data_IF_522788583426
#
_entry.id   IF_522788583426
#
_cell.length_a   1.000
_cell.length_b   1.000
_cell.length_c   1.000
_cell.angle_alpha   90.00
_cell.angle_beta   90.00
_cell.angle_gamma   90.00
#
_symmetry.space_group_name_H-M   'P 1'
#
loop_
_entity.id
_entity.type
_entity.pdbx_description
1 polymer ?
#
# COMPACT_ATOMS: atom_id res chain seq x y z
N UNK A 1 45.42 -14.01 -59.20
CA UNK A 1 44.36 -12.73 -59.55
C UNK A 1 43.29 -13.48 -58.05
N UNK A 2 43.48 -12.74 -57.48
CA UNK A 2 41.87 -12.94 -56.54
C UNK A 2 41.63 -11.75 -56.14
N UNK A 3 40.05 -11.59 -56.22
CA UNK A 3 38.97 -10.69 -56.65
C UNK A 3 38.40 -10.50 -54.95
N UNK A 4 38.51 -9.89 -54.12
CA UNK A 4 38.01 -9.93 -52.57
C UNK A 4 36.75 -8.90 -53.04
N UNK A 5 35.91 -9.63 -52.72
CA UNK A 5 34.43 -9.19 -52.34
C UNK A 5 34.33 -8.46 -50.98
N UNK A 6 34.49 -7.13 -51.07
CA UNK A 6 34.17 -6.23 -50.33
C UNK A 6 32.50 -5.99 -50.13
N UNK A 7 31.95 -6.52 -49.09
CA UNK A 7 30.55 -6.31 -48.83
C UNK A 7 30.30 -5.23 -47.89
N UNK A 8 29.78 -3.65 -48.34
CA UNK A 8 29.71 -2.69 -47.40
C UNK A 8 28.39 -3.65 -46.58
N UNK A 9 29.03 -3.66 -45.06
CA UNK A 9 28.00 -3.49 -44.23
C UNK A 9 27.38 -2.00 -44.54
N UNK A 10 26.26 -2.11 -44.67
CA UNK A 10 25.35 -0.59 -44.57
C UNK A 10 24.25 -1.19 -43.36
N UNK A 11 24.82 -0.81 -42.27
CA UNK A 11 24.30 -0.69 -40.76
C UNK A 11 23.11 0.32 -40.70
N UNK A 12 22.17 -0.75 -41.02
CA UNK A 12 20.28 0.56 -41.22
C UNK A 12 20.40 0.57 -39.89
N UNK A 13 21.04 2.02 -39.64
CA UNK A 13 20.75 2.88 -38.61
C UNK A 13 19.10 3.37 -38.85
N UNK A 14 18.20 3.12 -38.49
CA UNK A 14 16.75 3.21 -38.98
C UNK A 14 16.87 4.35 -37.85
N UNK A 15 16.84 5.78 -37.95
CA UNK A 15 16.76 6.50 -36.99
C UNK A 15 15.35 6.65 -36.17
N UNK A 16 15.23 5.88 -34.89
CA UNK A 16 13.99 5.56 -34.16
C UNK A 16 13.03 7.09 -34.35
N UNK A 17 12.64 7.19 -34.97
CA UNK A 17 11.89 8.29 -34.85
C UNK A 17 11.15 8.59 -33.70
N UNK A 18 12.00 9.64 -33.15
CA UNK A 18 11.48 10.21 -31.53
C UNK A 18 9.84 10.22 -31.56
N UNK A 19 8.84 9.58 -31.31
CA UNK A 19 7.41 9.67 -31.27
C UNK A 19 7.35 11.26 -30.38
N UNK A 20 6.25 12.59 -30.82
CA UNK A 20 6.22 13.67 -30.48
C UNK A 20 5.80 13.45 -28.75
N UNK A 21 6.12 14.42 -28.27
CA UNK A 21 5.43 14.50 -26.43
C UNK A 21 4.02 14.10 -26.66
N UNK A 22 3.71 13.61 -25.57
CA UNK A 22 2.30 13.19 -25.40
C UNK A 22 1.75 14.64 -24.59
N UNK A 23 0.77 15.21 -24.88
CA UNK A 23 0.03 16.08 -24.13
C UNK A 23 -1.10 15.40 -23.03
N UNK A 24 -1.29 16.01 -22.02
CA UNK A 24 -1.98 15.54 -20.91
C UNK A 24 -3.30 15.07 -21.33
N UNK A 25 -3.96 15.63 -22.53
CA UNK A 25 -5.24 15.42 -22.81
C UNK A 25 -5.17 13.97 -23.66
N UNK A 26 -3.90 13.74 -24.55
CA UNK A 26 -3.61 12.80 -25.12
C UNK A 26 -3.59 11.27 -23.93
N UNK A 27 -2.96 11.39 -23.07
CA UNK A 27 -2.67 10.70 -21.92
C UNK A 27 -3.84 10.09 -21.05
N UNK A 28 -4.61 11.40 -21.28
CA UNK A 28 -5.46 10.55 -20.15
C UNK A 28 -6.61 10.00 -20.75
N UNK A 29 -7.08 10.05 -22.76
CA UNK A 29 -7.70 9.57 -23.53
C UNK A 29 -6.94 8.39 -23.55
N UNK A 30 -5.60 7.76 -23.82
CA UNK A 30 -5.18 6.53 -23.23
C UNK A 30 -5.22 5.74 -21.91
N UNK A 31 -5.51 6.80 -21.00
CA UNK A 31 -5.47 5.94 -19.68
C UNK A 31 -7.78 5.41 -19.90
N UNK A 32 -8.32 6.15 -20.50
CA UNK A 32 -9.54 5.90 -20.27
C UNK A 32 -10.15 5.01 -21.29
N UNK A 33 -9.09 4.41 -22.75
CA UNK A 33 -9.17 3.86 -23.29
C UNK A 33 -9.54 2.58 -22.91
N UNK A 34 -8.86 2.07 -21.75
CA UNK A 34 -8.68 0.37 -20.80
C UNK A 34 -7.69 -0.41 -21.61
N UNK A 35 -7.72 -0.30 -22.90
CA UNK A 35 -6.50 -1.53 -23.72
C UNK A 35 -5.41 -1.47 -23.03
N UNK A 36 -4.21 -2.03 -23.08
CA UNK A 36 -3.02 -2.34 -23.10
C UNK A 36 -2.22 -1.93 -24.08
N UNK A 37 -1.92 -0.35 -24.56
CA UNK A 37 -1.43 0.31 -25.43
C UNK A 37 -0.35 0.79 -24.85
N UNK A 38 0.96 0.53 -25.95
CA UNK A 38 2.20 1.59 -25.54
C UNK A 38 1.79 3.00 -25.16
N UNK A 39 1.11 3.45 -25.66
CA UNK A 39 0.83 4.65 -25.02
C UNK A 39 -0.27 5.28 -24.12
N UNK A 40 -1.04 4.02 -22.85
CA UNK A 40 -0.89 4.15 -21.77
C UNK A 40 -0.20 3.95 -20.84
N UNK A 41 1.04 3.29 -21.33
CA UNK A 41 2.36 3.46 -20.47
C UNK A 41 3.01 4.93 -20.41
N UNK A 42 2.98 5.25 -21.54
CA UNK A 42 3.84 6.80 -21.82
C UNK A 42 2.55 7.59 -21.23
N UNK A 43 1.55 7.28 -20.90
CA UNK A 43 0.32 8.34 -20.44
C UNK A 43 0.67 8.06 -18.52
N UNK A 44 0.55 6.85 -18.34
CA UNK A 44 1.33 6.52 -16.66
C UNK A 44 2.73 7.53 -16.48
N UNK A 45 3.55 7.24 -17.08
CA UNK A 45 4.85 8.05 -17.34
C UNK A 45 5.10 9.36 -17.23
N UNK A 46 4.29 9.89 -17.64
CA UNK A 46 4.04 11.08 -17.85
C UNK A 46 3.27 11.67 -16.48
N UNK A 47 2.04 11.06 -16.40
CA UNK A 47 1.37 11.15 -14.85
C UNK A 47 2.42 10.98 -13.91
N UNK A 48 3.10 10.30 -13.85
CA UNK A 48 4.42 10.17 -12.64
C UNK A 48 5.04 11.36 -13.06
N UNK A 49 5.51 11.44 -13.66
CA UNK A 49 6.60 13.01 -14.21
C UNK A 49 5.57 14.14 -13.75
N UNK A 50 4.82 14.54 -13.92
CA UNK A 50 3.88 15.74 -13.48
C UNK A 50 3.63 15.21 -11.72
N UNK A 51 3.17 14.61 -11.40
CA UNK A 51 2.87 13.84 -9.87
C UNK A 51 1.23 15.37 -9.55
N UNK A 52 1.30 15.99 -8.61
CA UNK A 52 0.95 17.28 -8.04
C UNK A 52 0.47 18.13 -9.11
N UNK A 53 1.37 18.19 -10.52
CA UNK A 53 1.37 19.40 -11.49
C UNK A 53 0.31 18.76 -12.47
N UNK A 54 -0.09 17.56 -12.49
CA UNK A 54 -0.80 17.57 -12.84
C UNK A 54 -2.50 17.63 -13.34
N UNK A 55 -2.84 17.79 -14.72
CA UNK A 55 -3.96 18.41 -14.50
C UNK A 55 -5.63 18.00 -14.09
N UNK A 56 -6.54 18.47 -14.21
CA UNK A 56 -7.59 17.45 -13.56
C UNK A 56 -8.09 16.10 -13.84
N UNK A 57 -8.48 16.86 -15.42
CA UNK A 57 -9.08 15.31 -16.51
C UNK A 57 -7.45 14.06 -16.26
N UNK A 58 -6.35 14.51 -16.66
CA UNK A 58 -5.48 13.36 -16.76
C UNK A 58 -5.19 12.63 -15.14
N UNK A 59 -5.26 13.52 -13.62
CA UNK A 59 -5.20 12.47 -12.64
C UNK A 59 -6.75 12.07 -12.45
N UNK A 60 -7.94 12.48 -12.93
CA UNK A 60 -9.00 11.73 -12.90
C UNK A 60 -8.96 9.98 -14.02
N UNK A 61 -7.75 10.11 -14.72
CA UNK A 61 -8.31 9.55 -15.60
C UNK A 61 -6.89 8.41 -14.71
N UNK A 62 -5.76 8.42 -14.34
CA UNK A 62 -4.80 8.07 -13.48
C UNK A 62 -6.03 7.31 -12.42
N UNK A 63 -6.52 7.91 -11.76
CA UNK A 63 -7.68 7.41 -10.48
C UNK A 63 -8.31 6.13 -11.34
N UNK A 64 -9.30 6.50 -11.76
CA UNK A 64 -9.80 5.65 -13.06
C UNK A 64 -9.24 4.47 -13.86
N UNK A 65 -8.29 5.08 -13.96
CA UNK A 65 -7.57 4.08 -14.53
C UNK A 65 -6.86 2.87 -13.51
N UNK A 66 -6.98 3.12 -12.68
CA UNK A 66 -6.22 2.06 -11.09
C UNK A 66 -7.32 1.62 -10.64
N UNK A 67 -8.56 1.84 -10.29
CA UNK A 67 -10.05 1.47 -9.99
C UNK A 67 -10.30 0.16 -10.97
N UNK A 68 -10.29 0.56 -12.11
CA UNK A 68 -10.48 -0.75 -12.82
C UNK A 68 -9.27 -1.44 -12.84
N UNK A 69 -8.19 -1.42 -12.97
CA UNK A 69 -7.27 -2.33 -12.54
C UNK A 69 -7.46 -3.44 -11.62
N UNK A 70 -7.90 -2.68 -10.03
CA UNK A 70 -7.78 -3.38 -8.95
C UNK A 70 -9.25 -4.26 -9.17
N UNK A 71 -9.93 -4.35 -9.75
CA UNK A 71 -11.59 -4.60 -10.05
C UNK A 71 -11.28 -5.89 -10.86
N UNK A 72 -10.03 -5.78 -12.00
CA UNK A 72 -9.90 -6.56 -12.96
C UNK A 72 -10.35 -6.56 -14.19
N UNK A 73 -11.09 -5.23 -14.37
CA UNK A 73 -11.68 -4.56 -15.34
C UNK A 73 -10.73 -4.71 -16.65
N UNK A 74 -9.58 -4.89 -16.30
CA UNK A 74 -8.71 -4.48 -17.64
C UNK A 74 -8.20 -6.35 -18.23
N UNK A 75 -7.60 -5.73 -19.39
CA UNK A 75 -7.09 -7.13 -19.55
C UNK A 75 -6.07 -7.54 -19.58
N UNK A 76 -5.60 -7.23 -18.08
CA UNK A 76 -3.99 -7.57 -17.85
C UNK A 76 -3.88 -8.59 -16.84
N UNK A 77 -3.28 -9.55 -16.52
CA UNK A 77 -2.53 -10.34 -16.40
C UNK A 77 -2.73 -10.69 -14.97
N UNK A 78 -3.42 -11.23 -13.78
CA UNK A 78 -3.54 -10.95 -12.99
C UNK A 78 -2.35 -10.72 -12.30
N UNK A 79 -1.49 -11.63 -12.55
CA UNK A 79 -0.28 -11.86 -11.83
C UNK A 79 0.99 -10.50 -12.31
N UNK A 80 0.87 -9.46 -13.30
CA UNK A 80 0.96 -8.43 -13.56
C UNK A 80 1.60 -7.49 -12.56
N UNK A 81 2.84 -7.23 -11.92
CA UNK A 81 3.08 -6.04 -11.42
C UNK A 81 3.47 -4.88 -11.76
N UNK A 82 2.44 -4.71 -12.98
CA UNK A 82 2.38 -3.19 -13.26
C UNK A 82 1.11 -2.53 -12.56
N UNK A 83 0.72 -2.86 -11.94
CA UNK A 83 -0.32 -2.61 -10.94
C UNK A 83 -0.25 -1.61 -9.74
N UNK A 84 1.85 -1.69 -9.05
CA UNK A 84 2.54 -1.64 -8.92
C UNK A 84 2.58 0.07 -9.08
N UNK A 85 2.81 -0.05 -10.45
CA UNK A 85 3.16 1.58 -11.50
C UNK A 85 1.70 2.36 -11.18
N UNK A 86 1.02 1.52 -10.95
CA UNK A 86 -0.21 2.36 -11.33
C UNK A 86 -0.88 3.22 -9.74
N UNK A 87 -0.43 2.14 -8.69
CA UNK A 87 -0.77 2.61 -7.46
C UNK A 87 0.27 3.79 -6.69
N UNK A 88 1.60 3.85 -7.86
CA UNK A 88 2.53 4.92 -7.49
C UNK A 88 1.55 5.92 -7.82
N UNK A 89 1.56 6.47 -9.41
CA UNK A 89 1.21 7.24 -10.15
C UNK A 89 -0.17 7.81 -9.16
N UNK A 90 -0.95 7.11 -9.10
CA UNK A 90 -2.11 7.72 -8.15
C UNK A 90 -1.44 8.45 -6.66
N UNK A 91 -0.50 7.74 -5.70
CA UNK A 91 0.20 8.42 -4.98
C UNK A 91 0.82 10.03 -5.18
N UNK A 92 1.55 9.62 -5.62
CA UNK A 92 2.39 10.90 -6.43
C UNK A 92 1.42 11.88 -6.70
N UNK A 93 0.18 11.62 -7.02
CA UNK A 93 -0.74 12.88 -7.25
C UNK A 93 -1.43 13.44 -6.35
N UNK A 94 -0.86 13.40 -5.06
CA UNK A 94 -1.21 13.51 -4.02
C UNK A 94 -3.00 14.11 -3.87
N UNK A 95 -3.64 13.41 -4.52
CA UNK A 95 -4.98 14.09 -4.84
C UNK A 95 -6.29 13.48 -3.72
N UNK A 96 -6.86 14.06 -3.08
CA UNK A 96 -7.58 13.47 -2.12
C UNK A 96 -8.78 13.16 -2.93
N UNK A 97 -9.24 12.95 -3.93
CA UNK A 97 -10.19 11.90 -4.87
C UNK A 97 -9.65 10.61 -4.49
N UNK A 98 -8.33 10.69 -4.51
CA UNK A 98 -7.58 9.50 -4.86
C UNK A 98 -8.09 8.22 -2.83
N UNK A 99 -8.47 9.07 -2.29
CA UNK A 99 -8.56 8.08 -1.25
C UNK A 99 -9.37 6.78 -1.41
N UNK A 100 -10.52 6.61 -1.96
CA UNK A 100 -10.98 5.75 -2.09
C UNK A 100 -10.56 4.43 -2.94
N UNK A 101 -10.00 4.48 -3.84
CA UNK A 101 -8.90 3.60 -4.93
C UNK A 101 -7.73 3.31 -3.97
N UNK A 102 -7.34 4.40 -2.89
CA UNK A 102 -5.93 4.03 -1.88
C UNK A 102 -6.43 3.16 -1.37
N UNK A 103 -7.68 3.04 -0.65
CA UNK A 103 -8.18 2.14 0.39
C UNK A 103 -8.60 0.51 -0.22
N UNK A 104 -9.37 1.03 -0.96
CA UNK A 104 -9.40 -0.20 -2.00
C UNK A 104 -7.76 -1.30 -2.09
N UNK A 105 -6.60 -0.22 -2.57
CA UNK A 105 -5.01 -0.72 -3.01
C UNK A 105 -4.94 -1.28 -0.96
N UNK A 106 -5.02 -1.24 -0.42
CA UNK A 106 -4.34 -1.77 0.82
C UNK A 106 -3.75 -3.05 1.36
N UNK A 107 -4.51 -3.78 0.33
CA UNK A 107 -4.21 -5.74 0.13
C UNK A 107 -2.59 -5.36 -0.62
N UNK A 108 -2.19 -5.05 -1.29
CA UNK A 108 -1.57 -4.58 -2.34
C UNK A 108 0.31 -4.02 -1.41
N UNK A 109 0.20 -3.44 -0.26
CA UNK A 109 1.35 -3.91 0.70
C UNK A 109 1.48 -2.19 0.97
N UNK A 110 2.81 -1.79 1.15
CA UNK A 110 2.57 -0.41 2.05
C UNK A 110 2.64 0.88 1.38
N UNK A 111 2.82 0.99 -0.32
CA UNK A 111 2.69 1.78 -1.32
C UNK A 111 1.53 2.68 -0.81
N UNK A 112 0.29 1.96 -0.82
CA UNK A 112 -0.88 2.46 -0.40
C UNK A 112 -1.07 3.38 1.03
N UNK A 113 -0.28 2.27 1.75
CA UNK A 113 -0.32 3.18 3.29
C UNK A 113 0.21 4.39 3.44
N UNK A 114 1.47 4.45 3.02
CA UNK A 114 2.43 5.77 3.11
C UNK A 114 1.06 7.06 2.21
N UNK A 115 0.74 6.52 0.68
CA UNK A 115 -0.13 7.93 0.06
C UNK A 115 -1.03 8.18 0.46
N UNK A 116 -2.06 6.88 1.70
CA UNK A 116 -2.84 7.58 2.16
C UNK A 116 -3.14 8.45 3.77
N UNK A 117 -1.12 7.66 4.52
CA UNK A 117 -0.98 8.97 5.30
C UNK A 117 -0.31 10.30 4.61
N UNK A 118 0.01 9.97 3.56
CA UNK A 118 0.19 11.89 2.92
C UNK A 118 -0.69 12.58 2.48
N UNK A 119 -2.03 11.90 2.51
CA UNK A 119 -3.21 12.81 2.45
C UNK A 119 -3.94 12.83 3.76
N UNK A 120 -3.41 12.37 4.82
CA UNK A 120 -3.49 12.86 5.79
C UNK A 120 -4.08 14.39 6.25
N UNK A 121 -4.89 15.04 6.93
CA UNK A 121 -5.95 14.33 7.75
C UNK A 121 -7.11 14.10 6.86
N UNK A 122 -7.27 14.24 5.76
CA UNK A 122 -8.58 14.10 4.69
C UNK A 122 -8.52 12.06 4.44
N UNK A 123 -7.88 11.79 4.41
CA UNK A 123 -8.16 9.85 4.43
C UNK A 123 -8.25 9.37 5.50
N UNK A 124 -8.29 10.30 7.18
CA UNK A 124 -8.58 9.06 8.33
C UNK A 124 -9.58 8.83 8.13
N UNK A 125 -10.70 9.23 7.82
CA UNK A 125 -12.09 8.52 8.32
C UNK A 125 -12.11 7.44 7.39
N UNK A 126 -11.76 7.46 6.03
CA UNK A 126 -11.92 6.10 5.17
C UNK A 126 -10.81 5.27 5.58
N UNK A 127 -9.65 5.19 6.50
CA UNK A 127 -8.96 4.74 7.02
C UNK A 127 -9.18 3.53 7.82
N UNK A 128 -10.11 4.27 8.56
CA UNK A 128 -10.73 4.42 10.22
C UNK A 128 -11.83 2.92 9.58
N UNK A 129 -12.39 3.15 8.71
CA UNK A 129 -13.43 2.44 8.33
C UNK A 129 -12.61 1.03 8.41
N UNK A 130 -11.90 1.48 6.88
CA UNK A 130 -11.64 0.28 6.47
C UNK A 130 -10.81 -0.45 7.25
N UNK A 131 -9.99 -0.32 8.67
CA UNK A 131 -9.70 -1.19 9.92
C UNK A 131 -10.72 -1.65 10.88
N UNK A 132 -11.48 -0.72 10.51
CA UNK A 132 -12.77 -1.18 11.88
C UNK A 132 -14.03 -2.10 11.34
N UNK A 133 -14.04 -1.79 9.80
CA UNK A 133 -15.04 -2.76 9.46
C UNK A 133 -14.52 -3.30 7.81
N UNK A 134 -13.39 -4.44 7.67
CA UNK A 134 -12.79 -4.96 6.86
C UNK A 134 -13.56 -6.07 5.78
N UNK A 135 -14.83 -6.34 6.66
CA UNK A 135 -15.12 -7.51 5.39
C UNK A 135 -14.51 -8.62 5.55
N UNK A 136 -14.71 -9.25 4.81
CA UNK A 136 -13.70 -10.62 4.09
C UNK A 136 -11.97 -10.31 3.60
N UNK A 137 -11.75 -8.88 3.63
CA UNK A 137 -10.45 -8.91 3.48
C UNK A 137 -9.38 -8.23 4.71
N UNK A 138 -8.91 -9.63 5.52
CA UNK A 138 -8.36 -8.95 6.78
C UNK A 138 -6.81 -8.64 6.31
N UNK A 139 -6.33 -8.66 5.28
CA UNK A 139 -4.82 -7.85 4.77
C UNK A 139 -5.00 -6.35 4.78
N UNK A 140 -6.29 -5.87 4.38
CA UNK A 140 -6.79 -4.48 4.43
C UNK A 140 -6.06 -3.58 5.76
N UNK A 141 -6.80 -5.06 6.94
CA UNK A 141 -6.22 -4.00 8.41
C UNK A 141 -5.19 -3.51 8.68
N UNK A 142 -4.12 -4.72 8.12
CA UNK A 142 -2.40 -4.86 8.74
C UNK A 142 -2.05 -3.55 7.97
N UNK A 143 -2.65 -2.94 6.78
CA UNK A 143 -1.76 -2.33 5.76
C UNK A 143 -2.56 -0.79 6.65
N UNK A 144 -4.31 -0.63 6.62
CA UNK A 144 -4.48 -0.08 7.19
C UNK A 144 -4.18 1.03 8.51
N UNK A 145 -3.69 0.09 9.46
CA UNK A 145 -3.10 0.31 10.94
C UNK A 145 -1.37 1.08 10.43
N UNK A 146 -0.83 -0.04 9.40
CA UNK A 146 -0.10 0.86 9.09
C UNK A 146 -0.14 2.14 8.81
N UNK A 147 -1.17 2.86 7.60
CA UNK A 147 -1.16 4.15 7.82
C UNK A 147 -1.72 4.73 8.76
N UNK A 148 -2.14 4.45 9.37
CA UNK A 148 -2.92 5.38 10.52
C UNK A 148 -1.69 5.32 11.88
N UNK A 149 -0.77 4.59 11.46
CA UNK A 149 0.87 4.45 12.63
C UNK A 149 1.75 5.68 11.78
N UNK A 150 1.20 5.84 10.64
CA UNK A 150 1.86 6.74 9.53
C UNK A 150 1.38 8.03 9.85
N UNK A 151 0.18 8.62 9.87
CA UNK A 151 -0.46 9.62 10.51
C UNK A 151 0.22 10.10 11.23
N UNK A 152 0.19 9.09 12.19
CA UNK A 152 0.04 9.72 13.96
C UNK A 152 1.77 9.99 14.05
N UNK A 153 2.46 8.97 13.74
CA UNK A 153 4.02 9.79 13.26
C UNK A 153 4.77 11.21 12.47
N UNK A 154 3.83 11.25 11.55
CA UNK A 154 4.06 12.69 10.78
C UNK A 154 3.26 13.66 11.34
N UNK A 155 3.09 13.48 12.99
CA UNK A 155 2.07 14.53 13.73
C UNK A 155 0.97 15.33 13.29
N UNK A 156 0.69 14.33 12.01
CA UNK A 156 -0.58 14.95 11.64
C UNK A 156 -2.46 15.00 11.78
N UNK A 157 -2.44 14.03 12.92
CA UNK A 157 -3.31 13.80 13.93
C UNK A 157 -3.94 15.22 15.20
N UNK A 158 -4.77 15.48 15.06
CA UNK A 158 -5.37 16.18 16.70
C UNK A 158 -5.09 15.13 17.40
N UNK A 159 -5.41 15.37 19.09
CA UNK A 159 -5.35 14.98 20.03
C UNK A 159 -7.38 14.24 19.60
N UNK A 160 -8.16 14.94 19.34
CA UNK A 160 -9.64 14.35 18.69
C UNK A 160 -9.81 13.41 17.80
N UNK A 161 -8.89 13.18 16.60
CA UNK A 161 -8.46 12.41 15.79
C UNK A 161 -7.77 11.41 16.15
N UNK A 162 -7.28 10.90 17.09
CA UNK A 162 -6.12 10.03 17.66
C UNK A 162 -7.31 8.81 18.89
N UNK A 163 -8.38 9.60 19.38
CA UNK A 163 -9.22 8.93 20.43
C UNK A 163 -10.16 7.50 19.53
N UNK A 164 -10.32 8.37 17.83
CA UNK A 164 -10.70 6.58 17.30
C UNK A 164 -9.92 5.68 16.81
N UNK A 165 -8.33 6.03 17.06
CA UNK A 165 -7.31 5.64 16.58
C UNK A 165 -7.04 4.50 17.81
N UNK A 166 -6.71 4.86 18.77
CA UNK A 166 -7.18 4.00 19.75
C UNK A 166 -8.00 3.14 20.39
N UNK A 167 -9.00 3.44 20.32
CA UNK A 167 -10.43 2.37 20.42
C UNK A 167 -10.03 1.31 19.25
N UNK A 168 -9.88 1.76 18.22
CA UNK A 168 -9.56 0.27 16.51
C UNK A 168 -8.65 -0.58 16.95
N UNK A 169 -7.20 0.27 17.70
CA UNK A 169 -6.59 -0.72 18.04
C UNK A 169 -7.01 -1.36 19.41
N UNK A 170 -7.52 -1.46 19.87
CA UNK A 170 -7.86 -1.67 21.59
C UNK A 170 -8.68 -2.82 20.85
N UNK A 171 -9.69 -2.74 19.85
CA UNK A 171 -10.72 -3.50 19.00
C UNK A 171 -9.90 -4.83 18.22
N UNK A 172 -8.50 -4.66 17.93
CA UNK A 172 -7.43 -5.13 16.97
C UNK A 172 -6.58 -5.95 18.06
N UNK A 173 -6.38 -5.68 19.13
CA UNK A 173 -5.96 -6.51 20.43
C UNK A 173 -6.52 -7.31 21.01
N UNK A 174 -7.86 -7.41 20.96
CA UNK A 174 -9.30 -8.26 21.17
C UNK A 174 -9.87 -9.52 20.25
N UNK A 175 -9.89 -10.58 20.95
CA UNK A 175 -10.45 -11.59 20.38
C UNK A 175 -9.91 -12.00 19.26
N UNK A 176 -10.16 -13.23 18.39
CA UNK A 176 -9.28 -14.07 17.68
C UNK A 176 -9.00 -12.66 15.88
N UNK A 177 -7.63 -12.45 15.85
CA UNK A 177 -7.64 -12.25 14.56
C UNK A 177 -6.34 -12.63 14.08
N UNK A 178 -5.86 -11.91 12.71
CA UNK A 178 -5.23 -12.89 11.78
C UNK A 178 -3.71 -11.79 12.38
N UNK A 179 -2.74 -12.93 12.20
CA UNK A 179 -1.59 -12.68 12.84
C UNK A 179 -1.10 -11.26 12.16
N UNK A 180 -1.20 -10.86 11.19
CA UNK A 180 -0.27 -9.32 10.34
C UNK A 180 -1.18 -8.58 10.99
N UNK A 181 -2.61 -8.32 11.69
CA UNK A 181 -3.66 -7.62 11.80
C UNK A 181 -2.83 -7.41 13.59
N UNK A 182 -2.41 -8.21 14.37
CA UNK A 182 -1.75 -8.35 16.07
C UNK A 182 -0.55 -7.40 15.58
N UNK A 183 0.09 -7.95 14.71
CA UNK A 183 1.57 -7.42 14.33
C UNK A 183 1.31 -5.93 14.36
N UNK A 184 0.27 -5.75 13.16
CA UNK A 184 0.36 -4.13 12.89
C UNK A 184 -0.39 -3.29 14.00
N UNK A 185 -1.33 -3.57 15.09
CA UNK A 185 -2.51 -3.19 16.20
C UNK A 185 -0.93 -3.13 17.42
N UNK A 186 0.01 -4.27 17.36
CA UNK A 186 1.36 -3.71 18.26
C UNK A 186 1.50 -2.58 18.28
N UNK A 187 2.13 -2.75 16.65
CA UNK A 187 3.21 -1.61 16.31
C UNK A 187 2.72 0.20 16.27
N UNK A 188 1.19 0.10 16.28
CA UNK A 188 0.61 0.86 16.12
C UNK A 188 -0.10 1.79 17.96
N UNK A 189 -0.27 0.37 18.83
CA UNK A 189 -0.29 0.73 20.04
C UNK A 189 0.90 1.30 21.17
N UNK A 190 2.22 0.79 20.38
CA UNK A 190 3.19 1.59 21.09
C UNK A 190 3.88 2.92 20.27
N UNK A 191 3.13 3.17 18.95
CA UNK A 191 3.38 4.64 18.66
C UNK A 191 2.19 5.85 19.33
N UNK A 192 1.41 5.07 19.79
CA UNK A 192 0.19 5.66 20.55
C UNK A 192 0.58 6.49 21.60
N UNK A 193 2.00 5.50 22.71
CA UNK A 193 2.43 5.98 23.56
C UNK A 193 1.12 5.75 24.75
N UNK A 194 -0.15 5.12 24.49
CA UNK A 194 -1.18 5.01 25.50
C UNK A 194 -0.84 3.59 26.66
N UNK A 195 -1.18 4.37 27.82
CA UNK A 195 -0.28 2.69 28.34
C UNK A 195 -0.89 1.87 29.02
N UNK A 196 -2.83 1.71 28.94
CA UNK A 196 -3.25 0.84 28.77
C UNK A 196 -2.85 -0.09 27.62
N UNK A 197 -2.82 0.01 26.19
CA UNK A 197 -2.72 -0.69 25.19
C UNK A 197 -0.87 -1.06 25.47
N UNK A 198 -0.36 -0.47 25.91
CA UNK A 198 1.45 -0.62 26.20
C UNK A 198 1.28 -1.98 27.46
N UNK A 199 0.40 -1.61 28.36
CA UNK A 199 0.42 -2.53 28.84
C UNK A 199 -0.28 -4.25 28.47
N UNK A 200 -1.22 -3.96 27.38
CA UNK A 200 -1.95 -5.05 26.73
C UNK A 200 -0.23 -5.57 25.67
N UNK A 201 0.41 -5.08 24.95
CA UNK A 201 1.74 -5.04 24.73
C UNK A 201 2.55 -5.79 25.73
N UNK A 202 2.98 -5.40 26.27
CA UNK A 202 3.54 -5.78 27.29
C UNK A 202 3.42 -7.46 28.40
N UNK A 203 2.12 -7.82 28.20
CA UNK A 203 1.40 -9.52 28.09
C UNK A 203 1.58 -9.80 27.48
N UNK A 204 0.89 -9.47 26.07
CA UNK A 204 1.40 -10.29 25.01
C UNK A 204 3.11 -10.67 24.56
N UNK A 205 4.11 -9.60 25.16
CA UNK A 205 5.49 -10.18 24.90
C UNK A 205 5.54 -11.20 26.03
N UNK A 206 5.06 -11.06 27.16
CA UNK A 206 4.98 -12.18 28.17
C UNK A 206 4.19 -13.45 28.30
N UNK A 207 3.23 -13.48 28.10
CA UNK A 207 2.43 -14.78 28.00
C UNK A 207 1.95 -15.17 26.73
N UNK A 208 2.56 -16.46 26.34
CA UNK A 208 2.41 -17.05 25.13
C UNK A 208 1.06 -17.32 25.08
N UNK A 209 0.13 -17.74 26.01
CA UNK A 209 -1.56 -17.44 25.99
C UNK A 209 -2.14 -16.63 25.64
N UNK A 210 -1.91 -15.18 26.19
CA UNK A 210 -2.62 -14.73 25.72
C UNK A 210 -2.36 -14.16 23.96
N UNK A 211 -1.40 -14.40 23.31
CA UNK A 211 -1.14 -14.60 21.97
C UNK A 211 -2.08 -15.65 21.17
N UNK A 212 -1.57 -17.08 21.99
CA UNK A 212 -2.84 -18.28 21.35
C UNK A 212 -4.29 -17.48 21.32
N UNK A 213 -4.65 -17.01 22.48
CA UNK A 213 -6.07 -16.45 22.53
C UNK A 213 -6.91 -15.64 21.38
N UNK A 214 -5.45 -15.22 20.60
CA UNK A 214 -5.55 -13.26 19.92
C UNK A 214 -5.26 -14.34 18.52
N UNK A 215 -4.57 -15.29 18.32
CA UNK A 215 -4.10 -14.87 16.57
C UNK A 215 -5.00 -16.60 16.57
N UNK A 216 -5.70 -16.26 15.39
CA UNK A 216 -6.21 -17.20 14.87
C UNK A 216 -5.65 -18.29 14.34
N UNK A 217 -6.00 -19.56 14.04
CA UNK A 217 -6.02 -20.99 13.37
C UNK A 217 -6.32 -21.28 12.06
N UNK A 218 -7.70 -20.84 11.92
CA UNK A 218 -7.87 -20.67 10.51
C UNK A 218 -8.10 -19.94 9.43
N UNK A 219 -7.73 -18.33 9.73
CA UNK A 219 -8.01 -17.46 8.86
C UNK A 219 -6.51 -17.13 7.53
N UNK A 220 -5.39 -18.38 7.32
CA UNK A 220 -4.39 -18.34 6.57
C UNK A 220 -4.91 -19.21 5.14
N UNK A 221 -5.25 -20.57 4.99
CA UNK A 221 -5.41 -20.96 3.92
C UNK A 221 -6.57 -22.48 3.98
N UNK A 222 -7.21 -22.54 4.98
CA UNK A 222 -7.83 -23.54 5.40
C UNK A 222 -7.59 -24.88 5.41
N UNK A 223 -5.81 -25.42 5.40
CA UNK A 223 -5.18 -25.95 4.99
C UNK A 223 -4.33 -26.45 5.84
N UNK A 224 -4.42 -26.92 7.13
CA UNK A 224 -3.80 -27.13 8.42
C UNK A 224 -2.25 -27.68 8.30
N UNK A 225 -1.66 -26.80 9.83
CA UNK A 225 -0.27 -26.88 9.99
C UNK A 225 -0.39 -26.38 11.21
N UNK A 226 -0.26 -26.96 12.27
CA UNK A 226 0.20 -26.41 13.97
C UNK A 226 1.18 -25.84 13.83
N UNK A 227 2.34 -26.34 12.93
CA UNK A 227 3.83 -25.76 12.76
C UNK A 227 3.35 -24.46 12.27
N UNK A 228 2.91 -23.58 10.89
CA UNK A 228 2.90 -22.65 10.68
C UNK A 228 2.08 -21.50 11.74
N UNK A 229 1.22 -21.80 12.50
CA UNK A 229 0.16 -21.76 13.55
C UNK A 229 1.12 -21.12 14.56
N UNK A 230 2.18 -22.05 15.20
CA UNK A 230 2.65 -22.24 16.14
C UNK A 230 4.17 -20.45 15.90
N UNK A 231 4.70 -21.06 14.68
CA UNK A 231 5.34 -20.15 13.70
C UNK A 231 4.66 -18.19 14.28
N UNK A 232 3.59 -18.27 13.87
CA UNK A 232 2.71 -17.31 14.04
C UNK A 232 3.02 -16.63 15.14
N UNK A 233 2.19 -17.37 16.14
CA UNK A 233 1.85 -17.24 17.76
C UNK A 233 3.17 -16.46 18.30
N UNK A 234 4.90 -17.59 17.86
CA UNK A 234 5.89 -16.86 18.42
C UNK A 234 6.43 -15.66 17.72
N UNK A 235 6.15 -15.42 16.43
CA UNK A 235 6.38 -14.20 15.83
C UNK A 235 5.77 -13.27 16.35
N UNK A 236 4.66 -13.01 16.42
CA UNK A 236 3.70 -11.94 17.10
C UNK A 236 4.72 -12.20 18.29
N UNK A 237 4.36 -12.75 19.07
CA UNK A 237 5.40 -12.54 20.66
C UNK A 237 6.45 -11.91 20.86
N UNK A 238 7.73 -12.56 19.70
CA UNK A 238 9.10 -12.05 19.58
C UNK A 238 8.51 -10.30 19.00
N UNK A 239 7.98 -10.09 17.97
CA UNK A 239 7.70 -8.84 17.69
C UNK A 239 7.44 -8.23 18.47
N UNK A 240 6.52 -8.33 19.46
CA UNK A 240 6.32 -8.04 20.95
C UNK A 240 7.52 -7.33 21.71
N UNK A 241 7.80 -8.77 22.40
CA UNK A 241 9.19 -7.96 22.60
C UNK A 241 10.39 -7.30 22.06
N UNK A 242 10.77 -7.32 20.82
CA UNK A 242 11.38 -6.64 19.75
C UNK A 242 11.31 -5.08 19.77
N UNK A 243 9.96 -4.59 19.73
CA UNK A 243 9.02 -3.20 19.65
C UNK A 243 9.70 -2.43 20.78
N UNK A 244 9.29 -3.37 21.88
CA UNK A 244 9.31 -3.37 23.46
C UNK A 244 10.67 -2.54 23.76
N UNK A 245 11.92 -3.30 23.28
CA UNK A 245 13.17 -3.25 23.56
C UNK A 245 13.49 -1.90 22.44
N UNK A 246 12.67 -1.35 21.83
CA UNK A 246 13.27 -0.11 20.94
C UNK A 246 13.86 -0.82 19.71
N UNK A 247 13.58 -1.79 19.07
CA UNK A 247 13.96 -2.46 17.54
C UNK A 247 12.70 -2.01 16.91
N UNK A 248 12.50 -1.07 15.61
CA UNK A 248 12.59 -0.83 14.42
C UNK A 248 11.93 -1.78 13.43
N UNK A 249 10.97 -1.96 13.26
CA UNK A 249 10.79 -3.18 12.03
C UNK A 249 10.05 -2.75 10.71
N UNK A 250 10.30 -2.80 9.61
CA UNK A 250 9.13 -2.31 8.51
C UNK A 250 8.36 -2.79 8.19
N UNK A 251 7.02 -2.13 7.81
CA UNK A 251 7.26 -0.82 6.95
C UNK A 251 7.82 0.62 7.31
N UNK A 252 9.04 0.97 6.88
CA UNK A 252 9.27 2.04 7.68
C UNK A 252 8.22 3.40 6.16
N UNK A 253 8.01 4.39 7.39
CA UNK A 253 7.10 5.78 6.53
C UNK A 253 8.74 6.01 5.17
N UNK A 254 7.99 5.98 4.46
CA UNK A 254 8.65 7.03 3.10
C UNK A 254 7.96 7.65 2.78
N UNK A 255 8.28 8.86 2.97
CA UNK A 255 6.97 10.57 2.39
C UNK A 255 7.79 10.32 0.79
N UNK A 256 6.87 10.67 0.01
CA UNK A 256 7.19 11.12 -0.89
C UNK A 256 8.01 12.20 -1.48
N UNK A 257 9.32 12.67 -2.08
CA UNK A 257 9.96 13.69 -2.21
C UNK A 257 9.40 14.91 -2.23
N UNK A 258 9.35 15.78 -1.79
CA UNK A 258 8.47 17.10 -2.06
C UNK A 258 9.26 17.76 -3.23
N UNK A 259 8.60 17.99 -4.20
CA UNK A 259 9.08 19.01 -5.32
C UNK A 259 9.74 20.46 -4.57
#
# INVERSE_FOLDING_TARGET
MLLALAAPAAALAQEREVPPPMTERAAAAALADGRLTPERDRALALALELGPRAGPELRAAVIGAVAAELRGETNRPKESEAIFTYLEAVAQLRDPQAVPVLVEALPFGAGAANALADLSPGSLPAVLEAVANPGERPHRVGNGLTALRFMLEDGSLSQRQIAPVREVVRDRLTGMQHHSVVSGAIRLALALGDPELRQTVERLAADRTAVEALVSPYLSDGVTRSRSHRQRIDGVQERARALLSGVSFPPHRRPFPHP
#
